data_IF_623022003868
#
_entry.id   IF_623022003868
#
_cell.length_a   1.000
_cell.length_b   1.000
_cell.length_c   1.000
_cell.angle_alpha   90.00
_cell.angle_beta   90.00
_cell.angle_gamma   90.00
#
_symmetry.space_group_name_H-M   'P 1'
#
loop_
_entity.id
_entity.type
_entity.pdbx_description
1 polymer ?
#
# COMPACT_ATOMS: atom_id res chain seq x y z
N UNK A 1 -1.02 7.73 2.50
CA UNK A 1 0.34 8.39 1.75
C UNK A 1 -0.03 9.44 1.18
N UNK A 2 1.22 10.71 0.81
CA UNK A 2 1.40 11.22 -0.78
C UNK A 2 1.44 10.56 -1.68
N UNK A 3 0.78 10.80 -2.68
CA UNK A 3 1.08 9.62 -4.00
C UNK A 3 1.97 10.99 -4.68
N UNK A 4 2.55 12.00 -4.24
CA UNK A 4 4.18 12.66 -4.98
C UNK A 4 4.96 11.53 -4.20
N UNK A 5 5.49 11.07 -2.84
CA UNK A 5 5.89 9.96 -2.46
C UNK A 5 6.21 8.74 -2.92
N UNK A 6 5.00 8.05 -2.87
CA UNK A 6 5.18 6.79 -3.88
C UNK A 6 5.21 6.75 -5.44
N UNK A 7 4.77 7.89 -5.97
CA UNK A 7 5.69 7.99 -7.42
C UNK A 7 7.37 8.26 -7.90
N UNK A 8 7.59 9.01 -6.74
CA UNK A 8 9.19 9.12 -6.52
C UNK A 8 10.11 8.11 -6.39
N UNK A 9 9.52 6.59 -5.59
CA UNK A 9 9.79 5.86 -5.30
C UNK A 9 10.36 5.10 -6.42
N UNK A 10 11.30 3.86 -6.46
CA UNK A 10 11.78 3.09 -7.61
C UNK A 10 10.44 1.81 -7.14
N UNK A 11 11.12 0.61 -8.52
CA UNK A 11 9.89 -0.26 -8.36
C UNK A 11 10.37 -1.49 -7.24
N UNK A 12 11.86 -1.36 -7.03
CA UNK A 12 11.98 -2.04 -5.49
C UNK A 12 11.60 -1.33 -4.37
N UNK A 13 11.44 -0.04 -3.72
CA UNK A 13 11.58 -0.19 -3.05
C UNK A 13 9.47 0.13 -3.05
N UNK A 14 8.84 0.36 -4.41
CA UNK A 14 7.56 0.28 -3.97
C UNK A 14 6.74 -1.19 -4.33
N UNK A 15 7.89 -2.50 -4.04
CA UNK A 15 7.71 -3.95 -3.75
C UNK A 15 7.79 -3.76 -2.71
N UNK A 16 8.58 -3.28 -1.65
CA UNK A 16 9.10 -3.30 -0.30
C UNK A 16 7.92 -2.96 0.43
N UNK A 17 7.41 -1.44 0.35
CA UNK A 17 6.27 -0.97 0.75
C UNK A 17 4.70 -1.39 0.62
N UNK A 18 4.66 -2.27 -0.48
CA UNK A 18 3.62 -3.48 -0.90
C UNK A 18 3.92 -4.57 0.31
N UNK A 19 5.01 -5.00 0.56
CA UNK A 19 4.76 -6.26 1.96
C UNK A 19 4.87 -5.76 3.24
N UNK A 20 5.15 -4.01 2.96
CA UNK A 20 4.86 -3.84 4.75
C UNK A 20 3.37 -3.57 4.74
N UNK A 21 2.85 -2.77 4.03
CA UNK A 21 1.65 -2.40 3.86
C UNK A 21 0.87 -4.00 3.94
N UNK A 22 1.26 -4.66 3.58
CA UNK A 22 0.19 -5.91 3.60
C UNK A 22 0.57 -6.53 5.22
N UNK A 23 1.97 -6.42 5.31
CA UNK A 23 1.82 -6.81 6.87
C UNK A 23 1.30 -5.68 8.04
N UNK A 24 1.12 -4.37 7.63
CA UNK A 24 0.19 -3.62 8.53
C UNK A 24 -1.40 -4.14 8.70
N UNK A 25 -1.60 -4.42 7.34
CA UNK A 25 -2.91 -4.62 7.31
C UNK A 25 -3.42 -6.42 8.08
N UNK A 26 -2.60 -6.79 8.02
CA UNK A 26 -2.46 -8.02 8.69
C UNK A 26 -2.82 -8.12 10.31
N UNK A 27 -2.34 -7.22 11.03
CA UNK A 27 -1.84 -6.86 12.08
C UNK A 27 -2.79 -5.73 12.79
N UNK A 28 -3.57 -4.86 11.70
CA UNK A 28 -4.66 -4.37 11.85
C UNK A 28 -5.59 -5.12 12.03
N UNK A 29 -5.71 -5.62 11.27
CA UNK A 29 -6.97 -6.94 11.27
C UNK A 29 -6.86 -8.00 12.42
N UNK A 30 -5.78 -8.57 13.11
CA UNK A 30 -5.65 -8.94 14.16
C UNK A 30 -6.05 -8.38 15.20
N UNK A 31 -5.30 -7.28 15.20
CA UNK A 31 -5.25 -6.32 16.62
C UNK A 31 -7.17 -6.10 16.65
N UNK A 32 -7.97 -5.41 15.64
CA UNK A 32 -9.10 -5.16 15.36
C UNK A 32 -9.94 -6.25 15.71
N UNK A 33 -9.71 -7.64 15.97
CA UNK A 33 -10.34 -8.59 16.38
C UNK A 33 -10.03 -8.71 18.01
N UNK A 34 -9.01 -8.23 18.51
CA UNK A 34 -8.54 -8.37 19.85
C UNK A 34 -9.24 -7.40 20.60
N UNK A 35 -9.06 -6.02 20.34
CA UNK A 35 -9.76 -4.95 20.03
C UNK A 35 -10.43 -3.80 19.57
N UNK A 36 -12.10 -4.01 19.87
CA UNK A 36 -13.33 -3.27 19.21
C UNK A 36 -13.28 -1.84 19.38
N UNK A 37 -12.38 -1.36 20.23
CA UNK A 37 -11.81 0.24 20.08
C UNK A 37 -10.87 0.69 18.90
N UNK A 38 -10.35 -0.13 17.52
CA UNK A 38 -9.36 0.43 17.19
C UNK A 38 -10.01 0.60 15.94
N UNK A 39 -9.34 1.77 15.35
CA UNK A 39 -10.09 3.12 15.22
C UNK A 39 -10.34 2.73 13.16
N UNK A 40 -12.08 2.55 12.93
CA UNK A 40 -12.48 2.26 12.14
C UNK A 40 -11.78 2.42 10.69
N UNK A 41 -10.90 3.35 10.13
CA UNK A 41 -10.74 4.06 8.69
C UNK A 41 -9.32 3.71 8.72
N UNK A 42 -8.75 3.03 9.75
CA UNK A 42 -7.12 2.85 9.93
C UNK A 42 -7.07 1.43 8.10
N UNK A 43 -7.56 0.73 8.54
CA UNK A 43 -7.57 -0.83 7.44
C UNK A 43 -7.96 -0.28 6.40
N UNK A 44 -9.55 0.56 6.30
CA UNK A 44 -9.42 1.04 4.67
C UNK A 44 -7.99 2.12 4.17
N UNK A 45 -7.80 2.86 4.99
CA UNK A 45 -6.87 3.74 4.65
C UNK A 45 -5.60 2.61 3.97
N UNK A 46 -5.06 1.89 4.77
CA UNK A 46 -4.27 0.75 4.52
C UNK A 46 -4.03 0.14 2.69
N UNK A 47 -5.74 -0.20 2.74
CA UNK A 47 -6.13 -0.57 1.35
C UNK A 47 -6.16 0.54 0.31
N UNK A 48 -6.49 1.43 0.45
CA UNK A 48 -6.24 2.58 0.00
C UNK A 48 -4.55 2.94 -0.54
N UNK A 49 -3.64 2.52 0.02
CA UNK A 49 -2.67 3.33 0.12
C UNK A 49 -1.76 1.45 -0.74
N UNK A 50 -2.21 0.64 -0.37
CA UNK A 50 -1.67 -0.72 -1.51
C UNK A 50 -2.33 -0.62 -2.88
N UNK A 51 -3.97 -0.11 -2.72
CA UNK A 51 -4.22 0.43 -4.16
C UNK A 51 -3.11 1.28 -4.54
N UNK A 52 -2.97 2.20 -4.90
CA UNK A 52 -2.08 3.60 -4.96
C UNK A 52 -1.03 3.12 -5.21
N UNK A 53 -0.36 1.64 -4.50
CA UNK A 53 0.98 0.95 -4.72
C UNK A 53 0.66 0.66 -6.03
N UNK A 54 -0.19 -0.19 -6.36
CA UNK A 54 -0.54 -1.31 -7.08
C UNK A 54 -0.77 -0.64 -8.84
N UNK A 55 -1.07 0.98 -8.54
CA UNK A 55 -1.79 1.25 -9.84
C UNK A 55 -0.41 1.46 -9.96
N UNK A 56 0.56 2.35 -9.69
CA UNK A 56 1.75 2.95 -9.65
C UNK A 56 2.56 2.05 -10.54
N UNK A 57 2.66 0.60 -9.78
CA UNK A 57 3.35 -0.34 -10.34
C UNK A 57 2.81 -0.68 -11.92
N UNK A 58 1.70 -0.74 -12.30
CA UNK A 58 1.14 -0.65 -13.11
C UNK A 58 1.27 -0.21 -14.25
N UNK A 59 1.23 1.85 -13.98
CA UNK A 59 1.72 2.55 -14.73
C UNK A 59 3.07 2.70 -15.38
N UNK A 60 4.34 2.27 -14.53
CA UNK A 60 5.54 1.81 -14.66
C UNK A 60 5.76 0.82 -15.86
N UNK A 61 5.26 -0.48 -15.47
CA UNK A 61 5.36 -1.56 -16.03
C UNK A 61 4.65 -1.11 -17.48
N UNK A 62 3.68 -0.54 -17.90
CA UNK A 62 3.10 0.24 -19.10
C UNK A 62 4.22 0.66 -19.93
N UNK A 63 4.52 1.90 -19.44
CA UNK A 63 5.78 2.86 -19.38
C UNK A 63 6.68 1.64 -20.12
N UNK A 64 7.87 1.02 -19.37
CA UNK A 64 8.40 -0.39 -20.07
C UNK A 64 8.11 -1.26 -20.93
N UNK A 65 6.96 -1.21 -21.47
CA UNK A 65 6.86 -2.20 -22.20
C UNK A 65 6.08 -1.37 -24.12
N UNK A 66 6.17 -0.05 -23.79
CA UNK A 66 6.17 0.88 -24.85
C UNK A 66 7.64 1.87 -25.55
N UNK A 67 8.71 1.40 -24.42
CA UNK A 67 10.01 1.68 -24.85
C UNK A 67 10.14 0.81 -26.03
#
# INVERSE_FOLDING_TARGET
MDIVDIRSKTNSELCELLVSLRKELVNAVLNKKIDKSSNHFYCANIKKDIARVLTILNEKKKEEKHV
#
